data_IF_778842499638
#
_entry.id   IF_778842499638
#
_cell.length_a   1.000
_cell.length_b   1.000
_cell.length_c   1.000
_cell.angle_alpha   90.00
_cell.angle_beta   90.00
_cell.angle_gamma   90.00
#
_symmetry.space_group_name_H-M   'P 1'
#
loop_
_entity.id
_entity.type
_entity.pdbx_description
1 polymer ?
#
# COMPACT_ATOMS: atom_id res chain seq x y z
N UNK A 1 15.54 2.85 -15.23
CA UNK A 1 14.03 2.73 -15.42
C UNK A 1 13.36 1.98 -14.21
N UNK A 2 12.54 2.50 -13.28
CA UNK A 2 12.28 2.29 -11.93
C UNK A 2 10.94 2.51 -11.97
N UNK A 3 10.28 3.47 -12.64
CA UNK A 3 8.79 3.94 -12.60
C UNK A 3 7.72 3.17 -12.85
N UNK A 4 7.57 2.68 -14.64
CA UNK A 4 6.39 2.48 -15.09
C UNK A 4 5.76 1.53 -14.40
N UNK A 5 6.45 0.39 -14.13
CA UNK A 5 5.58 -0.69 -13.20
C UNK A 5 4.79 -0.31 -12.04
N UNK A 6 5.47 0.91 -11.25
CA UNK A 6 4.78 0.93 -9.83
C UNK A 6 3.64 2.03 -9.70
N UNK A 7 4.30 3.37 -11.41
CA UNK A 7 2.73 3.36 -11.58
C UNK A 7 1.57 3.24 -12.08
N UNK A 8 1.98 2.12 -13.12
CA UNK A 8 1.08 1.28 -13.27
C UNK A 8 0.22 0.88 -12.83
N UNK A 9 1.09 0.11 -11.53
CA UNK A 9 0.36 -0.78 -10.14
C UNK A 9 -0.44 -0.08 -9.43
N UNK A 10 -0.16 1.15 -9.22
CA UNK A 10 -1.15 2.26 -8.34
C UNK A 10 -2.43 2.37 -8.70
N UNK A 11 -1.99 2.98 -10.33
CA UNK A 11 -2.75 3.41 -10.80
C UNK A 11 -4.17 2.59 -11.33
N UNK A 12 -3.42 1.21 -11.44
CA UNK A 12 -4.78 0.53 -12.10
C UNK A 12 -5.55 -0.43 -11.04
N UNK A 13 -5.11 -0.89 -9.85
CA UNK A 13 -5.63 -0.57 -8.54
C UNK A 13 -6.51 0.00 -8.37
N UNK A 14 -6.44 1.51 -7.96
CA UNK A 14 -7.51 2.35 -7.77
C UNK A 14 -8.34 2.71 -9.43
N UNK A 15 -8.08 2.44 -9.90
CA UNK A 15 -9.00 2.14 -11.33
C UNK A 15 -10.10 0.91 -10.88
N UNK A 16 -9.51 0.33 -10.70
CA UNK A 16 -9.85 -1.11 -10.42
C UNK A 16 -10.94 -1.28 -8.82
N UNK A 17 -10.85 0.09 -8.05
CA UNK A 17 -11.40 -0.05 -6.56
C UNK A 17 -10.23 -1.38 -5.73
N UNK A 18 -9.68 -2.08 -6.05
CA UNK A 18 -8.88 -3.22 -5.36
C UNK A 18 -8.32 -2.17 -4.64
N UNK A 19 -7.83 -2.86 -3.24
CA UNK A 19 -6.95 -2.80 -2.33
C UNK A 19 -5.54 -3.43 -2.67
N UNK A 20 -4.38 -2.08 -2.87
CA UNK A 20 -3.22 -2.91 -2.68
C UNK A 20 -2.89 -4.03 -2.28
N UNK A 21 -2.90 -4.28 -1.00
CA UNK A 21 -2.42 -4.76 0.54
C UNK A 21 -3.65 -6.45 0.07
N UNK A 22 -4.45 -6.37 -1.05
CA UNK A 22 -5.20 -8.09 -0.84
C UNK A 22 -3.94 -8.75 -1.43
N UNK A 23 -4.58 -10.26 -0.63
CA UNK A 23 -3.91 -11.70 -1.16
C UNK A 23 -4.10 -11.73 -2.73
N UNK A 24 -3.38 -12.24 -3.33
CA UNK A 24 -3.90 -12.71 -4.81
C UNK A 24 -4.67 -13.59 -4.59
N UNK A 25 -4.75 -14.78 -3.44
CA UNK A 25 -5.90 -15.50 -3.52
C UNK A 25 -7.05 -15.23 -3.35
N UNK A 26 -7.22 -14.32 -2.83
CA UNK A 26 -8.58 -13.76 -2.35
C UNK A 26 -9.44 -13.10 -3.66
N UNK A 27 -8.55 -13.06 -4.44
CA UNK A 27 -9.22 -12.15 -6.20
C UNK A 27 -10.26 -13.36 -6.29
N UNK A 28 -11.31 -13.01 -6.65
CA UNK A 28 -12.27 -13.40 -7.78
C UNK A 28 -11.98 -13.96 -8.84
N UNK A 29 -11.64 -14.87 -9.67
CA UNK A 29 -11.68 -15.03 -11.46
C UNK A 29 -12.22 -13.99 -12.25
N UNK A 30 -13.06 -12.79 -11.80
CA UNK A 30 -13.36 -11.81 -12.42
C UNK A 30 -13.37 -11.01 -12.31
N UNK A 31 -12.79 -10.20 -10.98
CA UNK A 31 -11.59 -9.38 -10.68
C UNK A 31 -10.22 -9.50 -11.48
N UNK A 32 -9.63 -10.65 -11.32
CA UNK A 32 -7.89 -10.78 -12.16
C UNK A 32 -8.44 -10.78 -13.43
N UNK A 33 -9.41 -10.91 -14.10
CA UNK A 33 -9.96 -10.41 -15.59
C UNK A 33 -9.89 -9.25 -15.43
N UNK A 34 -10.55 -8.61 -14.85
CA UNK A 34 -10.86 -6.75 -15.10
C UNK A 34 -9.76 -6.33 -14.35
N UNK A 35 -9.11 -7.11 -13.58
CA UNK A 35 -7.75 -6.10 -13.72
C UNK A 35 -6.99 -6.33 -14.53
N UNK A 36 -6.39 -7.59 -15.27
CA UNK A 36 -5.37 -7.75 -16.68
C UNK A 36 -6.39 -6.54 -17.59
N UNK A 37 -7.63 -6.33 -18.00
CA UNK A 37 -8.52 -5.83 -18.98
C UNK A 37 -8.16 -4.11 -19.13
N UNK A 38 -7.70 -3.66 -17.27
CA UNK A 38 -7.62 -2.09 -17.26
C UNK A 38 -6.08 -2.27 -16.83
N UNK A 39 -5.34 -3.14 -17.14
CA UNK A 39 -4.10 -2.75 -16.92
C UNK A 39 -3.63 -2.81 -18.61
N UNK A 40 -4.19 -3.82 -19.20
CA UNK A 40 -4.26 -3.73 -21.01
C UNK A 40 -4.29 -2.67 -21.56
N UNK A 41 -5.53 -2.05 -20.82
CA UNK A 41 -6.05 -0.41 -21.61
C UNK A 41 -5.44 0.53 -21.09
N UNK A 42 -4.68 0.54 -19.72
CA UNK A 42 -4.01 1.60 -19.55
C UNK A 42 -2.58 1.76 -20.69
N UNK A 43 -1.99 0.45 -20.49
CA UNK A 43 -0.58 0.44 -21.09
C UNK A 43 -1.15 0.88 -22.94
N UNK A 44 -2.36 0.60 -23.27
CA UNK A 44 -2.26 0.63 -24.67
C UNK A 44 -2.72 2.32 -24.87
N UNK A 45 -3.42 2.74 -23.99
CA UNK A 45 -3.64 4.09 -24.07
C UNK A 45 -2.10 5.08 -23.59
N UNK A 46 -1.20 4.18 -22.61
CA UNK A 46 0.11 5.44 -22.67
C UNK A 46 0.83 5.18 -24.17
N UNK A 47 0.47 3.97 -24.46
CA UNK A 47 1.00 3.69 -25.87
C UNK A 47 0.69 4.58 -26.78
N UNK A 48 -0.39 4.82 -27.31
CA UNK A 48 -0.99 5.70 -28.19
C UNK A 48 -0.39 7.13 -27.94
N UNK A 49 -0.08 7.74 -26.93
CA UNK A 49 0.38 8.73 -26.81
C UNK A 49 1.42 9.06 -27.09
N UNK A 50 1.67 10.46 -28.36
CA UNK A 50 2.31 10.60 -29.31
C UNK A 50 3.66 10.96 -28.39
N UNK A 51 4.51 10.44 -28.89
CA UNK A 51 5.87 11.55 -28.25
C UNK A 51 6.73 12.57 -27.75
N UNK A 52 5.26 13.25 -27.49
CA UNK A 52 6.05 14.19 -26.89
C UNK A 52 6.87 14.35 -25.78
N UNK A 53 8.39 14.94 -26.02
CA UNK A 53 9.05 14.51 -25.14
C UNK A 53 8.73 15.43 -24.00
N UNK A 54 8.88 14.02 -22.84
CA UNK A 54 8.12 14.76 -20.96
C UNK A 54 8.91 16.28 -21.10
N UNK A 55 8.07 17.04 -21.17
CA UNK A 55 8.40 18.32 -20.87
C UNK A 55 9.27 18.24 -19.27
N UNK A 56 10.21 18.46 -18.68
CA UNK A 56 10.51 18.39 -17.61
C UNK A 56 9.47 19.05 -16.39
N UNK A 57 8.70 18.75 -15.81
CA UNK A 57 7.57 19.26 -14.89
C UNK A 57 6.53 18.99 -15.81
N UNK A 58 5.53 18.26 -16.80
CA UNK A 58 4.55 17.83 -17.42
C UNK A 58 4.36 16.64 -16.46
N UNK A 59 3.37 17.15 -15.27
CA UNK A 59 2.66 16.13 -14.68
C UNK A 59 1.95 14.97 -15.57
N UNK A 60 2.37 13.89 -15.04
CA UNK A 60 0.94 12.66 -16.34
C UNK A 60 0.05 12.94 -14.91
N UNK A 61 -1.05 13.25 -15.05
CA UNK A 61 -1.91 13.21 -14.84
C UNK A 61 -2.58 11.87 -14.09
N UNK A 62 -2.29 11.85 -12.87
CA UNK A 62 -2.35 10.26 -12.65
C UNK A 62 -2.84 10.91 -11.61
N UNK A 63 -3.94 9.51 -11.12
CA UNK A 63 -4.96 9.42 -10.14
C UNK A 63 -4.16 9.99 -8.86
N UNK A 64 -3.63 8.53 -8.51
CA UNK A 64 -3.09 8.72 -7.10
C UNK A 64 -1.49 8.52 -7.44
N UNK A 65 -0.95 8.35 -7.88
CA UNK A 65 0.58 8.10 -8.15
C UNK A 65 1.19 9.31 -7.88
N UNK A 66 2.09 9.45 -6.94
CA UNK A 66 2.90 11.16 -6.61
C UNK A 66 2.29 12.18 -6.03
N UNK A 67 0.66 11.45 -5.54
CA UNK A 67 -0.25 12.53 -5.23
C UNK A 67 -0.21 12.73 -3.44
N UNK A 68 0.32 11.68 -2.93
CA UNK A 68 0.47 11.28 -1.37
C UNK A 68 -0.41 13.10 -1.00
N UNK A 69 -1.00 12.34 0.12
CA UNK A 69 -1.69 13.84 0.79
C UNK A 69 -2.77 14.71 0.26
N UNK A 70 -2.38 14.39 -1.26
CA UNK A 70 -3.74 15.34 -2.08
C UNK A 70 -5.30 14.60 -2.27
N UNK A 71 -6.14 15.23 -2.31
CA UNK A 71 -7.19 14.88 -2.49
C UNK A 71 -7.73 13.89 -3.58
N UNK A 72 -8.48 12.60 -3.12
CA UNK A 72 -8.68 11.62 -4.67
C UNK A 72 -9.59 12.37 -5.30
N UNK A 73 -9.24 12.04 -6.64
CA UNK A 73 -10.10 12.47 -7.98
C UNK A 73 -11.91 11.86 -7.84
N UNK A 74 -11.70 10.51 -7.31
CA UNK A 74 -13.16 10.10 -6.94
C UNK A 74 -13.58 10.53 -5.78
N UNK A 75 -13.14 10.39 -4.73
CA UNK A 75 -13.85 10.38 -3.55
C UNK A 75 -13.11 11.83 -2.63
N UNK A 76 -12.87 12.30 -3.07
CA UNK A 76 -12.03 13.62 -1.85
C UNK A 76 -11.09 13.06 -0.81
N UNK A 77 -11.39 11.76 -0.35
CA UNK A 77 -10.15 11.47 0.75
C UNK A 77 -8.80 11.62 0.58
N UNK A 78 -8.26 11.67 1.28
CA UNK A 78 -6.46 11.88 0.67
C UNK A 78 -6.12 10.41 0.61
N UNK A 79 -4.89 10.60 -0.24
CA UNK A 79 -4.52 9.53 -1.18
C UNK A 79 -3.22 9.46 0.21
N UNK A 80 -3.10 8.15 0.22
CA UNK A 80 -1.63 7.60 1.24
C UNK A 80 -0.51 6.81 0.60
N UNK A 81 0.41 7.17 0.91
CA UNK A 81 1.57 6.10 0.34
C UNK A 81 2.65 5.14 1.04
N UNK A 82 2.56 4.09 1.10
CA UNK A 82 3.63 3.09 1.74
C UNK A 82 4.82 2.78 0.83
N UNK A 83 6.03 2.14 1.63
CA UNK A 83 6.52 0.94 0.82
C UNK A 83 5.87 -0.46 0.66
N UNK A 84 6.21 -1.12 0.00
CA UNK A 84 5.34 -2.28 0.02
C UNK A 84 6.20 -3.58 -1.08
N UNK A 85 6.69 -5.12 -0.38
CA UNK A 85 7.28 -5.85 -0.77
C UNK A 85 8.80 -5.61 -0.78
N UNK A 86 9.50 -6.78 -1.13
CA UNK A 86 10.83 -7.03 -0.43
C UNK A 86 11.70 -5.68 -1.35
N UNK A 87 11.31 -4.81 -2.65
CA UNK A 87 12.07 -3.67 -3.32
C UNK A 87 11.64 -2.45 -2.38
N UNK A 88 10.87 -2.63 -1.13
CA UNK A 88 10.24 -1.18 -0.65
C UNK A 88 9.73 -0.55 -1.70
N UNK A 89 8.93 -0.68 -2.64
CA UNK A 89 8.68 0.00 -3.56
C UNK A 89 7.25 0.81 -3.24
N UNK A 90 7.30 2.20 -3.36
CA UNK A 90 6.20 3.06 -2.54
C UNK A 90 5.13 2.92 -3.55
N UNK A 91 3.93 2.26 -2.79
CA UNK A 91 2.73 2.20 -3.39
C UNK A 91 1.76 3.07 -2.75
N UNK A 92 1.10 3.77 -4.14
CA UNK A 92 -0.26 5.11 -4.00
C UNK A 92 -1.55 4.37 -3.56
N UNK A 93 -2.47 4.56 -3.09
CA UNK A 93 -3.86 4.36 -2.81
C UNK A 93 -4.57 5.06 -1.87
N UNK A 94 -6.05 5.26 -2.63
CA UNK A 94 -6.87 5.90 -2.18
C UNK A 94 -7.59 5.07 -0.50
N UNK A 95 -8.09 5.82 0.52
CA UNK A 95 -8.16 4.60 1.65
C UNK A 95 -9.64 4.71 1.11
N UNK A 96 -10.42 5.49 0.38
CA UNK A 96 -11.71 5.86 0.44
C UNK A 96 -12.49 5.28 -0.68
N UNK A 97 -12.04 4.98 -1.92
CA UNK A 97 -11.94 4.12 -2.88
C UNK A 97 -11.59 2.67 -2.90
N UNK A 98 -10.24 2.31 -2.33
CA UNK A 98 -9.88 1.16 -2.44
C UNK A 98 -9.73 0.21 -0.91
N UNK A 99 -11.52 -0.41 -0.97
CA UNK A 99 -12.21 -0.76 0.11
C UNK A 99 -12.51 -2.36 -0.02
N UNK A 100 -11.98 -2.88 -1.29
CA UNK A 100 -12.74 -3.83 -1.44
C UNK A 100 -11.03 -4.91 -1.28
N UNK A 101 -11.20 -6.00 -0.74
CA UNK A 101 -10.00 -6.86 -0.26
C UNK A 101 -8.83 -6.02 0.37
N UNK A 102 -9.21 -5.46 0.92
CA UNK A 102 -8.54 -4.50 2.40
C UNK A 102 -8.41 -5.90 3.44
N UNK A 103 -7.39 -6.59 3.30
CA UNK A 103 -6.77 -7.44 4.50
C UNK A 103 -7.35 -6.77 5.92
N UNK A 104 -7.64 -7.77 7.03
CA UNK A 104 -8.28 -7.40 8.44
C UNK A 104 -6.94 -6.78 8.29
N UNK A 105 -6.80 -5.90 9.36
CA UNK A 105 -6.08 -5.24 9.72
C UNK A 105 -5.35 -6.79 10.66
N UNK A 106 -3.87 -6.77 10.48
CA UNK A 106 -3.36 -7.89 11.66
C UNK A 106 -3.82 -8.25 12.86
N UNK A 107 -4.40 -9.55 12.89
CA UNK A 107 -5.19 -9.80 14.48
C UNK A 107 -3.88 -8.94 15.65
N UNK A 108 -4.24 -8.18 15.98
CA UNK A 108 -3.84 -7.34 17.12
C UNK A 108 -3.57 -8.89 18.37
N UNK A 109 -2.43 -10.02 18.45
CA UNK A 109 -2.16 -11.04 18.55
C UNK A 109 -0.74 -11.24 17.95
N UNK A 110 0.16 -11.71 18.75
CA UNK A 110 0.92 -11.98 20.61
C UNK A 110 1.62 -10.74 20.58
N UNK A 111 1.79 -10.08 21.25
CA UNK A 111 3.10 -10.34 22.56
C UNK A 111 4.20 -9.21 21.58
N UNK A 112 3.74 -8.03 21.53
CA UNK A 112 5.33 -7.67 22.18
C UNK A 112 5.43 -7.70 23.59
N UNK A 113 6.04 -8.61 24.35
CA UNK A 113 6.85 -9.10 24.92
C UNK A 113 7.87 -8.21 24.62
N UNK A 114 7.90 -7.05 25.69
CA UNK A 114 8.68 -6.10 25.71
C UNK A 114 10.09 -7.01 26.16
N UNK A 115 10.68 -6.65 25.64
CA UNK A 115 11.79 -7.84 25.48
C UNK A 115 12.73 -7.69 27.42
N UNK A 116 12.62 -9.12 28.41
CA UNK A 116 12.28 -8.76 29.59
C UNK A 116 14.35 -8.18 29.80
N UNK A 117 14.05 -6.88 29.43
CA UNK A 117 15.62 -6.12 29.63
C UNK A 117 15.98 -6.82 31.28
N UNK A 118 17.31 -7.26 31.04
CA UNK A 118 17.61 -7.94 32.15
C UNK A 118 17.55 -6.82 33.53
N UNK A 119 17.92 -5.54 32.85
CA UNK A 119 17.60 -4.54 33.92
C UNK A 119 16.27 -4.88 34.77
N UNK A 120 15.41 -5.09 34.32
CA UNK A 120 13.71 -5.47 34.28
C UNK A 120 13.32 -6.62 35.20
N UNK A 121 14.22 -7.74 35.09
CA UNK A 121 14.52 -8.74 35.72
C UNK A 121 15.10 -8.43 37.26
N UNK A 122 16.14 -7.99 37.63
CA UNK A 122 17.08 -7.71 38.74
C UNK A 122 16.07 -6.30 39.48
N UNK A 123 15.40 -5.97 38.66
CA UNK A 123 14.94 -4.83 39.72
C UNK A 123 12.94 -5.82 40.03
N UNK A 124 12.91 -6.45 39.53
CA UNK A 124 11.56 -7.51 40.05
C UNK A 124 12.23 -8.05 41.08
N UNK A 125 13.43 -8.92 41.05
CA UNK A 125 14.12 -9.71 42.05
C UNK A 125 14.40 -9.38 43.05
N UNK A 126 14.88 -7.81 43.45
CA UNK A 126 14.75 -6.84 44.71
C UNK A 126 13.60 -6.85 45.18
N UNK A 127 12.86 -6.83 44.58
CA UNK A 127 11.12 -6.17 45.33
C UNK A 127 11.35 -6.90 46.79
N UNK A 128 10.84 -6.35 47.49
CA UNK A 128 10.75 -6.72 48.95
C UNK A 128 9.83 -8.09 49.53
N UNK A 129 9.13 -8.24 48.75
CA UNK A 129 7.61 -9.28 48.76
C UNK A 129 8.47 -10.30 48.17
N UNK A 130 9.18 -10.80 46.82
CA UNK A 130 9.88 -11.82 46.73
C UNK A 130 10.72 -12.26 47.13
N UNK A 131 11.45 -11.92 48.76
CA UNK A 131 12.74 -12.16 49.04
C UNK A 131 12.33 -13.40 50.43
N UNK A 132 11.41 -13.46 50.46
CA UNK A 132 10.74 -14.60 51.37
C UNK A 132 10.62 -15.99 51.03
N UNK A 133 11.67 -16.68 51.67
CA UNK A 133 11.75 -18.28 51.16
C UNK A 133 13.11 -18.83 51.65
#
# INVERSE_FOLDING_TARGET
FCGVGNVLRSEVLWASELSPFAPVGELASTDAVQLVNVAARTVRAQLRRPAVAPVVGAETETAVYGRCGQPCLRCGASVRSRPLGPQDRVVYWCPGCQVRLVPPPPAADETLAMDRHPAAAAFLADLPWRRTG
#
